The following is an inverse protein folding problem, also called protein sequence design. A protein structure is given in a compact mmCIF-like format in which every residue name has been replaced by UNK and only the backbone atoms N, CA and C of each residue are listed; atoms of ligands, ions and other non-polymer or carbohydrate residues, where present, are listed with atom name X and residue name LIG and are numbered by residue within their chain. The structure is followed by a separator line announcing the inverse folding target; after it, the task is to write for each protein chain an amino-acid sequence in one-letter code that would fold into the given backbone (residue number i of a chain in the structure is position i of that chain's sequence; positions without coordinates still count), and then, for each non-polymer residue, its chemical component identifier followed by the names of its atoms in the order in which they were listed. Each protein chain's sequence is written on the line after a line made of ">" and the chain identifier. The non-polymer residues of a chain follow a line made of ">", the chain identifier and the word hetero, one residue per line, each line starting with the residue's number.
data_IF_355410480438
#
_entry.id   IF_355410480438
#
_cell.length_a   1.000
_cell.length_b   1.000
_cell.length_c   1.000
_cell.angle_alpha   90.00
_cell.angle_beta   90.00
_cell.angle_gamma   90.00
#
_symmetry.space_group_name_H-M   'P 1'
#
loop_
_entity.id
_entity.type
_entity.pdbx_description
1 polymer ?
#
# COMPACT_ATOMS: atom_id res chain seq x y z
N UNK A 1 9.11 -11.46 -8.73
CA UNK A 1 8.78 -10.19 -9.29
C UNK A 1 8.90 -10.12 -10.31
N UNK A 2 8.05 -8.20 -10.65
CA UNK A 2 8.07 -8.38 -12.20
C UNK A 2 9.00 -7.01 -12.95
N UNK A 3 9.53 -6.97 -13.49
CA UNK A 3 10.63 -6.15 -14.36
C UNK A 3 9.77 -5.50 -14.91
N UNK A 4 9.13 -4.00 -14.74
CA UNK A 4 9.00 -3.04 -15.92
C UNK A 4 9.66 -2.28 -16.43
N UNK A 5 9.00 -2.52 -17.93
CA UNK A 5 10.17 -2.18 -19.23
C UNK A 5 10.43 -0.73 -19.01
N UNK A 6 9.64 0.52 -18.42
CA UNK A 6 10.11 1.37 -18.35
C UNK A 6 9.47 1.82 -16.66
N UNK A 7 10.04 3.00 -15.43
CA UNK A 7 9.30 3.19 -13.99
C UNK A 7 8.31 3.75 -14.60
N UNK A 8 7.32 3.45 -13.29
CA UNK A 8 5.93 4.17 -12.71
C UNK A 8 5.97 4.80 -11.82
N UNK A 9 5.32 5.69 -12.11
CA UNK A 9 5.22 6.88 -10.58
C UNK A 9 3.96 5.88 -9.82
N UNK A 10 4.44 5.34 -7.98
CA UNK A 10 3.29 5.18 -7.50
C UNK A 10 2.28 6.22 -7.11
N UNK A 11 1.31 5.63 -7.03
CA UNK A 11 0.36 6.17 -6.85
C UNK A 11 -0.38 6.89 -5.40
N UNK A 12 0.61 6.20 -4.37
CA UNK A 12 0.95 6.57 -2.71
C UNK A 12 1.73 7.63 -2.75
N UNK A 13 2.87 7.68 -3.45
CA UNK A 13 3.88 8.00 -3.12
C UNK A 13 3.62 9.97 -3.78
N UNK A 14 3.50 9.60 -4.78
CA UNK A 14 2.64 10.55 -5.93
C UNK A 14 3.10 12.05 -5.59
N UNK A 15 2.72 13.08 -4.48
CA UNK A 15 2.01 13.87 -3.85
C UNK A 15 3.54 14.10 -3.14
N UNK A 16 4.36 13.29 -2.39
CA UNK A 16 5.42 13.23 -1.99
C UNK A 16 7.08 13.28 -2.95
N UNK A 17 6.42 12.53 -4.15
CA UNK A 17 7.52 12.91 -5.04
C UNK A 17 7.19 14.50 -5.89
N UNK A 18 6.19 14.61 -5.91
CA UNK A 18 6.23 15.74 -6.51
C UNK A 18 6.56 17.03 -5.72
N UNK A 19 6.41 16.84 -4.44
CA UNK A 19 7.41 18.04 -2.97
C UNK A 19 8.50 17.38 -3.58
N UNK A 20 8.94 16.73 -3.54
CA UNK A 20 10.53 16.17 -3.77
C UNK A 20 10.98 16.89 -4.90
N UNK A 21 10.56 16.69 -6.09
CA UNK A 21 10.98 16.94 -7.55
C UNK A 21 11.02 18.67 -7.55
N UNK A 22 9.99 19.23 -6.83
CA UNK A 22 9.91 20.98 -6.52
C UNK A 22 10.91 21.37 -5.74
N UNK A 23 11.50 20.73 -4.83
CA UNK A 23 12.73 20.79 -4.06
C UNK A 23 13.78 20.78 -4.55
N UNK A 24 14.47 20.14 -5.47
CA UNK A 24 15.60 19.52 -6.59
C UNK A 24 15.90 19.82 -7.57
N UNK A 25 16.75 20.26 -8.06
CA UNK A 25 17.50 21.33 -9.42
C UNK A 25 16.97 20.38 -10.68
N UNK A 26 16.38 20.37 -11.60
CA UNK A 26 16.23 19.41 -12.74
C UNK A 26 17.33 19.12 -13.30
N UNK A 27 18.58 19.77 -13.41
CA UNK A 27 19.89 19.30 -14.07
C UNK A 27 20.97 19.16 -12.64
N UNK A 28 20.96 19.90 -11.64
CA UNK A 28 22.36 19.37 -11.29
C UNK A 28 21.43 18.46 -10.23
N UNK A 29 20.59 18.17 -9.67
CA UNK A 29 20.27 17.06 -8.58
C UNK A 29 20.19 17.68 -7.85
N UNK A 30 20.37 18.49 -7.07
CA UNK A 30 21.35 18.93 -5.78
C UNK A 30 19.71 19.92 -5.17
N UNK A 31 19.65 20.61 -3.79
CA UNK A 31 18.77 21.36 -3.33
C UNK A 31 18.55 22.10 -3.67
N UNK A 32 17.52 23.09 -4.65
CA UNK A 32 17.54 24.64 -5.11
C UNK A 32 18.04 25.42 -4.60
N UNK A 33 18.39 25.58 -3.07
CA UNK A 33 18.65 26.24 -1.91
C UNK A 33 19.90 26.26 -1.41
N UNK A 34 20.91 27.35 -1.23
CA UNK A 34 21.37 26.73 -0.43
C UNK A 34 21.60 26.88 0.93
N UNK A 35 22.60 26.50 1.94
CA UNK A 35 22.18 26.64 3.29
C UNK A 35 21.95 27.92 4.04
N UNK A 36 22.47 28.83 3.64
CA UNK A 36 23.04 30.23 4.25
C UNK A 36 21.90 30.92 4.16
N UNK A 37 20.58 30.67 4.01
CA UNK A 37 19.22 31.37 4.31
C UNK A 37 19.12 30.61 5.88
N UNK A 38 18.66 31.54 6.66
CA UNK A 38 18.00 31.20 8.25
C UNK A 38 16.89 30.48 8.45
N UNK A 39 16.20 30.44 7.15
CA UNK A 39 14.84 29.78 6.93
C UNK A 39 15.13 28.19 6.70
N UNK A 40 15.93 28.08 5.63
CA UNK A 40 16.82 26.84 5.54
C UNK A 40 16.82 26.10 6.40
N UNK A 41 17.99 26.47 7.42
CA UNK A 41 18.92 26.07 8.70
C UNK A 41 17.11 25.79 9.93
N UNK A 42 16.61 26.75 10.00
CA UNK A 42 15.49 26.34 10.43
C UNK A 42 14.35 24.95 10.44
N UNK A 43 14.08 24.95 9.09
CA UNK A 43 13.40 24.20 8.34
C UNK A 43 14.42 22.74 8.65
N UNK A 44 15.56 22.49 8.55
CA UNK A 44 16.30 21.21 8.69
C UNK A 44 16.25 20.71 9.97
N UNK A 45 16.13 21.60 11.27
CA UNK A 45 16.02 21.24 12.46
C UNK A 45 14.76 20.82 12.99
N UNK A 46 13.17 20.82 12.10
CA UNK A 46 11.98 20.49 12.55
C UNK A 46 12.55 18.63 12.40
N UNK A 47 12.13 17.89 14.10
CA UNK A 47 12.17 16.57 13.96
C UNK A 47 11.23 15.41 13.13
N UNK A 48 10.08 16.24 12.60
CA UNK A 48 8.97 15.65 12.27
C UNK A 48 9.66 15.82 10.61
N UNK A 49 9.92 14.65 10.22
CA UNK A 49 10.33 14.41 8.81
C UNK A 49 9.50 14.76 7.63
N UNK A 50 7.98 14.37 7.61
CA UNK A 50 6.79 14.82 6.78
C UNK A 50 6.88 16.76 7.00
N UNK A 51 6.81 17.26 8.23
CA UNK A 51 6.23 18.69 8.75
C UNK A 51 8.12 19.12 7.70
N UNK A 52 8.96 18.87 7.83
CA UNK A 52 10.56 19.03 7.26
C UNK A 52 10.32 19.15 5.74
N UNK A 53 9.57 18.27 5.13
CA UNK A 53 9.37 17.96 3.60
C UNK A 53 8.81 19.41 3.18
N UNK A 54 7.56 19.37 4.11
CA UNK A 54 6.43 20.39 4.11
C UNK A 54 7.04 22.11 3.74
N UNK A 55 7.49 22.12 5.02
CA UNK A 55 8.52 23.38 4.96
C UNK A 55 9.51 24.04 4.33
N UNK A 56 10.51 22.77 3.34
CA UNK A 56 11.26 23.12 2.75
C UNK A 56 10.59 23.18 1.67
N UNK A 57 9.78 22.30 0.91
CA UNK A 57 8.66 22.52 -0.03
C UNK A 57 8.29 23.82 -0.32
N UNK A 58 7.88 24.83 0.85
CA UNK A 58 7.25 25.69 0.81
C UNK A 58 7.91 27.06 0.68
N UNK A 59 9.59 26.98 0.78
CA UNK A 59 10.48 27.96 0.94
C UNK A 59 11.14 27.70 -0.53
N UNK A 60 11.25 26.55 -1.07
CA UNK A 60 11.65 26.33 -2.29
C UNK A 60 10.91 26.84 -3.15
N UNK A 61 9.52 26.37 -3.28
CA UNK A 61 8.35 26.09 -4.72
C UNK A 61 8.68 27.45 -5.26
N UNK A 62 8.65 28.78 -4.65
CA UNK A 62 8.98 30.17 -5.52
C UNK A 62 10.05 30.24 -6.10
N UNK A 63 11.33 30.07 -5.64
CA UNK A 63 12.67 29.81 -6.23
C UNK A 63 12.32 29.14 -8.10
N UNK A 64 13.02 30.29 -9.13
CA UNK A 64 12.91 29.84 -10.53
C UNK A 64 14.33 29.54 -11.02
N UNK A 65 15.05 29.75 -10.24
CA UNK A 65 16.75 29.21 -10.56
C UNK A 65 17.75 29.16 -9.32
N UNK A 66 18.04 27.86 -9.48
CA UNK A 66 18.95 27.16 -8.84
C UNK A 66 19.79 27.84 -8.51
N UNK A 67 20.10 28.20 -7.29
CA UNK A 67 21.65 28.48 -6.60
C UNK A 67 22.79 27.91 -7.08
N UNK A 68 22.78 26.85 -7.38
CA UNK A 68 24.43 25.85 -7.88
C UNK A 68 24.37 26.01 -9.13
N UNK A 69 23.56 25.59 -9.75
CA UNK A 69 23.74 25.74 -11.08
C UNK A 69 23.60 26.81 -12.26
N UNK A 70 22.54 27.85 -11.70
CA UNK A 70 21.76 29.06 -12.67
C UNK A 70 20.74 28.49 -13.23
N UNK A 71 20.95 26.71 -13.28
CA UNK A 71 19.34 26.77 -14.01
C UNK A 71 17.80 26.90 -13.52
N UNK A 72 17.15 27.15 -14.97
CA UNK A 72 15.79 27.49 -14.52
C UNK A 72 15.06 25.83 -14.05
N UNK A 73 14.18 26.53 -13.18
CA UNK A 73 13.54 25.24 -12.71
C UNK A 73 12.45 25.52 -13.30
N UNK A 74 11.37 23.98 -14.11
CA UNK A 74 10.28 24.39 -14.55
C UNK A 74 9.15 24.06 -13.49
N UNK A 75 7.81 24.53 -13.78
CA UNK A 75 6.59 24.61 -12.87
C UNK A 75 6.03 22.82 -13.15
N UNK A 76 6.11 22.25 -12.27
CA UNK A 76 5.69 20.91 -12.27
C UNK A 76 4.12 21.21 -12.01
N UNK A 77 3.24 20.26 -12.57
CA UNK A 77 1.73 20.53 -12.09
C UNK A 77 1.11 18.44 -12.33
N UNK A 78 0.00 18.26 -11.22
CA UNK A 78 -0.15 16.79 -10.80
C UNK A 78 -1.42 17.15 -11.91
N UNK A 79 -1.51 16.37 -12.53
CA UNK A 79 -3.03 16.00 -13.48
C UNK A 79 -2.86 14.47 -13.50
N UNK A 80 -3.88 13.77 -12.69
CA UNK A 80 -4.19 12.23 -12.38
C UNK A 80 -3.35 11.72 -11.61
N UNK A 81 -2.71 10.83 -12.44
CA UNK A 81 -1.09 9.94 -12.60
C UNK A 81 -0.30 10.56 -12.92
N UNK A 82 -0.23 11.77 -13.28
CA UNK A 82 0.49 11.98 -14.18
C UNK A 82 1.32 13.22 -13.81
N UNK A 83 2.79 13.71 -14.10
CA UNK A 83 3.29 14.94 -13.49
C UNK A 83 3.55 15.51 -15.03
N UNK A 84 2.48 16.94 -15.12
CA UNK A 84 3.03 17.80 -15.86
C UNK A 84 4.00 18.72 -15.71
N UNK A 85 5.04 19.24 -16.81
CA UNK A 85 6.25 20.11 -16.69
C UNK A 85 5.85 21.54 -17.66
N UNK A 86 5.82 22.41 -16.89
CA UNK A 86 5.73 23.69 -17.92
C UNK A 86 7.01 24.26 -17.82
N UNK A 87 7.43 24.52 -18.46
CA UNK A 87 9.08 25.77 -18.64
C UNK A 87 8.83 26.67 -18.71
N UNK A 88 10.00 28.03 -18.10
CA UNK A 88 9.21 29.17 -18.09
C UNK A 88 10.11 29.80 -19.21
N UNK A 89 9.23 31.16 -20.03
CA UNK A 89 9.13 31.92 -21.04
C UNK A 89 10.43 32.26 -21.19
N UNK A 90 11.38 32.20 -20.35
CA UNK A 90 13.04 32.39 -20.79
C UNK A 90 13.60 31.56 -21.04
N UNK A 91 13.51 30.29 -21.16
CA UNK A 91 14.16 29.27 -21.53
C UNK A 91 13.86 29.09 -23.52
N UNK A 92 12.51 29.48 -24.27
CA UNK A 92 12.44 30.22 -25.34
C UNK A 92 13.06 30.63 -26.18
N UNK A 93 13.86 32.04 -25.64
CA UNK A 93 14.77 32.71 -26.26
C UNK A 93 16.20 31.40 -26.55
N UNK A 94 16.62 30.82 -25.92
CA UNK A 94 17.65 29.80 -26.22
C UNK A 94 17.12 28.76 -27.04
N UNK A 95 16.22 27.98 -26.82
CA UNK A 95 15.35 26.97 -27.48
C UNK A 95 15.06 26.97 -29.51
N UNK A 96 14.61 28.21 -29.31
CA UNK A 96 13.57 28.53 -30.67
C UNK A 96 12.80 27.88 -31.02
N UNK A 97 12.20 27.18 -30.48
CA UNK A 97 11.06 26.05 -30.99
C UNK A 97 9.32 26.30 -29.96
N UNK A 98 9.39 27.11 -31.47
CA UNK A 98 7.51 27.04 -30.71
C UNK A 98 6.60 25.94 -30.75
N UNK A 99 6.87 25.47 -29.56
CA UNK A 99 6.22 24.08 -29.06
C UNK A 99 5.59 23.90 -27.99
N UNK A 100 4.59 23.42 -27.80
CA UNK A 100 4.06 23.20 -26.58
C UNK A 100 4.08 23.47 -24.87
N UNK A 101 3.75 24.74 -24.09
CA UNK A 101 4.18 24.66 -23.14
C UNK A 101 4.26 23.64 -21.80
N UNK A 102 3.63 22.47 -22.16
CA UNK A 102 3.57 21.71 -20.95
C UNK A 102 4.03 20.02 -21.51
N UNK A 103 4.56 19.37 -21.55
CA UNK A 103 5.02 18.10 -21.50
C UNK A 103 4.60 17.26 -20.12
N UNK A 104 4.37 15.94 -20.53
CA UNK A 104 4.65 14.84 -19.25
C UNK A 104 5.74 14.59 -19.16
N UNK A 105 6.07 14.98 -17.65
CA UNK A 105 7.52 14.29 -17.16
C UNK A 105 7.15 12.25 -17.23
N UNK A 106 8.08 11.53 -17.98
CA UNK A 106 7.98 10.35 -17.66
C UNK A 106 9.02 10.29 -15.98
N UNK A 107 8.37 9.15 -15.61
CA UNK A 107 9.13 8.22 -14.33
C UNK A 107 10.59 8.15 -14.71
N UNK A 108 10.85 8.16 -15.68
CA UNK A 108 12.44 7.46 -16.05
C UNK A 108 13.37 8.29 -15.34
N UNK A 109 12.95 10.00 -16.15
CA UNK A 109 13.68 11.16 -15.78
C UNK A 109 13.38 11.63 -14.20
N UNK A 110 12.72 11.65 -14.21
CA UNK A 110 11.96 11.62 -12.23
C UNK A 110 13.16 10.81 -11.12
N UNK A 111 13.46 9.05 -12.11
CA UNK A 111 14.59 8.77 -11.21
C UNK A 111 15.68 8.79 -11.34
N UNK A 112 16.08 9.15 -12.67
CA UNK A 112 17.50 9.83 -12.91
C UNK A 112 17.82 11.02 -12.43
N UNK A 113 16.75 12.10 -12.04
CA UNK A 113 16.89 13.02 -11.02
C UNK A 113 17.22 12.67 -9.53
N UNK A 114 16.61 11.76 -9.00
CA UNK A 114 16.43 10.96 -7.47
C UNK A 114 18.39 10.58 -7.35
N UNK A 115 18.51 9.95 -8.72
CA UNK A 115 19.81 9.17 -8.71
C UNK A 115 21.22 10.10 -8.17
N UNK A 116 20.93 10.91 -8.87
CA UNK A 116 22.24 11.89 -8.76
C UNK A 116 22.09 12.59 -7.58
N UNK A 117 20.63 12.64 -6.93
CA UNK A 117 20.80 12.86 -5.29
C UNK A 117 22.26 13.01 -4.36
N UNK A 118 22.67 14.26 -3.60
CA UNK A 118 23.38 13.83 -2.47
C UNK A 118 22.59 13.09 -1.50
N UNK A 119 23.65 12.54 -1.23
CA UNK A 119 23.04 11.46 0.67
C UNK A 119 22.46 13.31 1.80
N UNK A 120 23.30 13.81 1.86
CA UNK A 120 23.23 15.45 2.59
C UNK A 120 21.66 16.03 2.22
N UNK A 121 21.36 16.31 1.19
CA UNK A 121 20.03 17.00 0.33
C UNK A 121 18.95 16.23 0.62
N UNK A 122 19.55 14.27 0.68
CA UNK A 122 17.94 13.76 1.18
C UNK A 122 17.54 13.48 2.48
N UNK A 123 18.69 13.58 3.20
CA UNK A 123 18.50 14.41 5.18
C UNK A 123 18.41 15.34 5.68
N UNK A 124 18.23 16.40 4.72
CA UNK A 124 17.85 17.91 4.84
C UNK A 124 16.47 17.87 4.36
N UNK A 125 16.38 17.00 3.04
CA UNK A 125 14.68 16.91 2.59
C UNK A 125 13.57 15.96 4.22
N UNK A 126 14.37 15.46 5.07
CA UNK A 126 13.58 14.76 5.93
C UNK A 126 13.80 12.96 4.85
N UNK A 127 14.11 12.84 4.30
CA UNK A 127 13.76 11.41 3.46
C UNK A 127 15.17 10.59 3.82
N UNK A 128 15.28 9.29 4.03
CA UNK A 128 16.19 8.86 4.82
C UNK A 128 16.88 7.73 3.54
N UNK A 129 18.22 7.69 3.97
CA UNK A 129 19.39 7.15 3.02
C UNK A 129 19.48 5.94 2.68
N UNK A 130 18.87 4.79 3.57
CA UNK A 130 19.03 3.77 4.06
C UNK A 130 18.05 3.15 4.29
N UNK A 131 16.56 3.74 4.41
CA UNK A 131 15.05 3.09 4.01
C UNK A 131 14.12 3.30 3.05
N UNK A 132 14.42 4.99 2.57
CA UNK A 132 13.53 5.38 2.25
C UNK A 132 14.11 6.54 1.21
N UNK A 133 15.00 5.94 0.30
CA UNK A 133 15.59 6.58 -0.82
C UNK A 133 14.28 6.91 -1.81
N UNK A 134 14.57 8.09 -2.59
CA UNK A 134 13.56 9.09 -3.12
C UNK A 134 13.67 8.20 -4.45
N UNK A 135 14.32 7.97 -5.47
CA UNK A 135 14.09 6.96 -6.29
C UNK A 135 13.24 5.57 -6.09
N UNK A 136 13.11 5.34 -5.12
CA UNK A 136 11.96 4.10 -4.73
C UNK A 136 10.90 4.29 -4.29
N UNK A 137 10.47 5.98 -4.50
CA UNK A 137 8.94 6.26 -4.63
C UNK A 137 8.48 5.63 -6.03
N UNK A 138 9.48 5.65 -7.42
CA UNK A 138 9.10 4.87 -8.83
C UNK A 138 9.37 3.41 -8.52
N UNK A 139 8.39 2.83 -9.27
CA UNK A 139 8.27 1.65 -9.33
C UNK A 139 9.20 0.99 -10.70
N UNK A 140 10.11 0.32 -10.42
CA UNK A 140 10.68 0.07 -11.28
C UNK A 140 10.48 -1.81 -11.10
N UNK A 141 10.56 -2.43 -10.20
CA UNK A 141 10.33 -3.63 -10.07
C UNK A 141 9.12 -4.10 -9.19
N UNK A 142 8.33 -4.31 -9.79
CA UNK A 142 6.87 -4.97 -8.94
C UNK A 142 6.91 -5.90 -8.24
N UNK A 143 6.46 -5.80 -6.47
CA UNK A 143 6.65 -7.61 -6.01
C UNK A 143 5.09 -7.95 -6.37
N UNK A 144 5.17 -9.25 -6.15
CA UNK A 144 4.41 -10.07 -6.81
C UNK A 144 3.73 -10.75 -5.60
N UNK A 145 2.48 -10.62 -5.13
CA UNK A 145 1.92 -11.33 -4.02
C UNK A 145 2.16 -12.33 -4.33
N UNK A 146 2.41 -13.51 -2.65
CA UNK A 146 2.24 -15.09 -2.88
C UNK A 146 1.09 -15.40 -3.34
N UNK A 147 0.44 -16.79 -3.33
CA UNK A 147 -0.53 -17.63 -3.66
C UNK A 147 -1.34 -17.68 -1.98
N UNK A 148 -0.85 -17.74 -1.59
CA UNK A 148 -1.84 -17.37 0.13
C UNK A 148 -2.34 -16.35 0.00
N UNK A 149 -1.85 -15.46 -0.77
CA UNK A 149 -2.20 -14.15 -0.49
C UNK A 149 -3.68 -14.36 -1.55
N UNK A 150 -3.90 -14.89 -2.61
CA UNK A 150 -4.19 -14.77 -4.37
C UNK A 150 -4.84 -16.15 -4.34
N UNK A 151 -5.51 -16.56 -3.06
CA UNK A 151 -6.58 -17.49 -3.33
C UNK A 151 -7.36 -18.02 -4.84
N UNK A 152 -7.23 -18.75 -5.22
CA UNK A 152 -8.01 -19.47 -6.16
C UNK A 152 -9.35 -20.23 -5.76
N UNK A 153 -10.86 -19.84 -6.50
CA UNK A 153 -12.17 -20.22 -5.51
C UNK A 153 -12.36 -21.10 -7.15
N UNK A 154 -12.67 -22.51 -6.65
CA UNK A 154 -12.86 -23.74 -7.59
C UNK A 154 -14.75 -23.27 -7.43
N UNK A 155 -15.51 -23.28 -8.26
CA UNK A 155 -16.76 -23.34 -8.41
C UNK A 155 -16.94 -24.63 -9.18
N UNK A 156 -18.18 -25.10 -8.68
CA UNK A 156 -18.66 -26.08 -9.51
C UNK A 156 -18.11 -27.83 -9.62
N UNK A 157 -17.51 -28.31 -8.83
CA UNK A 157 -16.98 -29.49 -7.79
C UNK A 157 -15.31 -29.62 -9.19
N UNK A 158 -14.94 -28.51 -9.77
CA UNK A 158 -13.97 -28.86 -10.08
C UNK A 158 -13.40 -27.81 -11.75
N UNK A 159 -14.45 -28.07 -11.95
CA UNK A 159 -15.07 -27.98 -13.53
C UNK A 159 -14.35 -26.12 -14.16
N UNK A 160 -14.56 -25.48 -13.25
CA UNK A 160 -14.46 -23.88 -13.06
C UNK A 160 -13.99 -23.22 -12.14
N UNK A 161 -12.51 -23.19 -12.55
CA UNK A 161 -11.67 -22.11 -11.43
C UNK A 161 -11.71 -20.74 -11.86
N UNK A 162 -12.44 -19.31 -10.86
CA UNK A 162 -12.40 -18.20 -10.51
C UNK A 162 -10.91 -17.60 -9.82
N UNK A 163 -10.04 -17.47 -10.72
CA UNK A 163 -9.13 -17.01 -10.27
C UNK A 163 -8.93 -15.53 -9.49
N UNK A 164 -8.24 -14.86 -8.34
CA UNK A 164 -8.38 -13.91 -7.78
C UNK A 164 -8.14 -12.70 -8.40
N UNK A 165 -8.63 -12.07 -8.07
CA UNK A 165 -8.57 -10.47 -8.90
C UNK A 165 -7.45 -9.61 -9.05
N UNK A 166 -6.71 -10.02 -8.02
CA UNK A 166 -5.40 -9.44 -7.74
C UNK A 166 -4.53 -10.33 -8.69
N UNK A 167 -4.85 -11.56 -9.14
CA UNK A 167 -3.87 -12.63 -10.29
C UNK A 167 -4.60 -12.00 -11.68
N UNK A 168 -5.82 -11.72 -11.75
CA UNK A 168 -6.48 -10.90 -13.18
C UNK A 168 -5.84 -9.11 -13.25
N UNK A 169 -5.31 -8.51 -12.54
CA UNK A 169 -5.06 -7.47 -12.78
C UNK A 169 -3.23 -7.62 -12.58
N UNK A 170 -3.01 -8.44 -12.27
CA UNK A 170 -1.39 -8.92 -12.18
C UNK A 170 -1.11 -9.37 -13.71
N UNK A 171 -2.03 -10.08 -14.52
CA UNK A 171 -1.79 -10.53 -15.94
C UNK A 171 -1.96 -9.72 -16.54
N UNK A 172 -3.03 -8.43 -16.60
CA UNK A 172 -3.19 -7.30 -16.91
C UNK A 172 -2.18 -6.59 -17.11
N UNK A 173 -1.26 -6.25 -16.05
CA UNK A 173 0.45 -5.48 -15.91
C UNK A 173 1.45 -6.28 -16.53
N UNK A 174 1.48 -7.63 -16.78
CA UNK A 174 2.22 -8.18 -17.39
C UNK A 174 2.03 -8.14 -18.98
N UNK A 175 0.68 -8.25 -19.50
CA UNK A 175 0.27 -7.92 -21.34
C UNK A 175 0.92 -6.01 -21.36
N UNK A 176 0.55 -5.21 -20.66
CA UNK A 176 0.79 -3.90 -20.57
C UNK A 176 2.30 -4.01 -21.34
N UNK A 177 3.31 -4.52 -19.66
CA UNK A 177 4.40 -4.26 -20.25
C UNK A 177 5.25 -5.29 -20.90
N UNK A 178 4.51 -6.07 -21.67
CA UNK A 178 5.32 -7.41 -22.55
C UNK A 178 4.84 -6.06 -24.01
N UNK A 179 3.75 -5.69 -24.00
CA UNK A 179 3.00 -5.19 -24.94
C UNK A 179 4.40 -3.35 -25.41
N UNK A 180 4.70 -2.89 -23.66
CA UNK A 180 5.37 -1.66 -23.70
C UNK A 180 6.63 -2.17 -24.44
N UNK A 181 7.36 -3.41 -23.67
CA UNK A 181 8.78 -3.61 -24.64
C UNK A 181 8.90 -4.26 -25.96
N UNK A 182 7.81 -4.29 -26.42
CA UNK A 182 7.88 -4.59 -27.69
C UNK A 182 7.78 -3.48 -28.82
N UNK A 183 6.96 -2.53 -28.73
CA UNK A 183 6.68 -1.57 -28.74
C UNK A 183 7.98 -0.58 -28.83
N UNK A 184 8.92 -0.55 -27.79
CA UNK A 184 10.05 -0.37 -27.55
C UNK A 184 11.11 -0.89 -28.36
N UNK A 185 11.16 -2.28 -28.36
CA UNK A 185 12.02 -2.76 -29.26
C UNK A 185 11.84 -2.57 -31.30
N UNK A 186 10.73 -2.53 -31.32
CA UNK A 186 10.68 -2.02 -32.61
C UNK A 186 10.85 -0.83 -32.92
N UNK A 187 11.10 0.06 -32.05
CA UNK A 187 11.12 1.38 -32.35
C UNK A 187 9.93 2.24 -33.29
N UNK A 188 8.62 2.08 -32.77
CA UNK A 188 7.80 2.76 -32.64
C UNK A 188 7.67 3.93 -32.20
N UNK A 189 6.04 4.82 -33.12
CA UNK A 189 6.38 6.03 -33.11
C UNK A 189 6.54 6.39 -30.80
N UNK A 190 7.19 7.83 -30.66
CA UNK A 190 7.29 8.12 -29.36
C UNK A 190 5.84 8.31 -28.84
N UNK A 191 4.73 8.86 -29.46
CA UNK A 191 3.75 9.12 -28.98
C UNK A 191 2.61 7.74 -28.11
N UNK A 192 2.97 6.30 -29.66
CA UNK A 192 2.34 5.35 -29.13
C UNK A 192 3.19 4.65 -28.19
N UNK A 193 4.84 4.46 -27.64
CA UNK A 193 5.16 4.20 -26.59
C UNK A 193 4.40 4.84 -25.29
N UNK A 194 4.54 6.46 -25.42
CA UNK A 194 3.56 6.79 -24.57
C UNK A 194 2.38 6.76 -23.77
N UNK A 195 1.42 6.39 -24.82
CA UNK A 195 0.38 5.40 -24.52
C UNK A 195 0.15 4.40 -24.19
N UNK A 196 1.59 3.64 -24.41
CA UNK A 196 1.44 2.55 -23.42
C UNK A 196 2.09 2.07 -22.17
N UNK A 197 2.85 3.58 -22.04
CA UNK A 197 3.75 4.16 -20.70
C UNK A 197 1.92 4.49 -19.81
N UNK A 198 1.57 4.95 -20.36
CA UNK A 198 0.06 5.54 -19.51
C UNK A 198 -0.50 4.52 -19.30
N UNK A 199 -0.93 3.72 -19.96
CA UNK A 199 -1.65 2.18 -20.30
C UNK A 199 -0.95 1.51 -18.82
N UNK A 200 0.46 1.54 -18.58
CA UNK A 200 0.93 0.52 -17.88
C UNK A 200 0.71 1.25 -16.32
N UNK A 201 0.95 2.65 -16.47
CA UNK A 201 0.42 3.46 -14.91
C UNK A 201 -0.64 3.06 -14.40
N UNK A 202 -1.64 3.23 -15.33
CA UNK A 202 -2.87 3.15 -15.15
C UNK A 202 -3.59 1.77 -14.28
N UNK A 203 -2.59 0.77 -14.53
CA UNK A 203 -2.94 -0.87 -14.23
C UNK A 203 -1.96 -0.62 -13.27
N UNK A 204 -1.01 -0.38 -12.88
CA UNK A 204 -0.01 -0.71 -11.71
C UNK A 204 -0.94 0.22 -10.45
N UNK A 205 -1.67 1.32 -10.59
CA UNK A 205 -2.28 2.31 -10.07
C UNK A 205 -3.45 1.18 -9.58
N UNK A 206 -4.29 0.99 -10.56
CA UNK A 206 -5.35 0.39 -9.93
C UNK A 206 -5.01 -1.16 -9.32
N UNK A 207 -4.38 -1.71 -9.48
CA UNK A 207 -3.71 -2.79 -8.39
C UNK A 207 -3.35 -2.61 -7.12
N UNK A 208 -3.00 -1.56 -7.08
CA UNK A 208 -2.75 -0.78 -5.42
C UNK A 208 -4.33 -0.37 -4.88
N UNK A 209 -5.36 0.66 -5.72
CA UNK A 209 -6.37 0.97 -5.20
C UNK A 209 -7.12 0.88 -7.06
N UNK A 210 -8.51 0.84 -6.82
CA UNK A 210 -9.11 0.75 -7.51
C UNK A 210 -10.23 1.53 -8.10
N UNK A 211 -10.16 2.05 -6.74
CA UNK A 211 -11.14 3.42 -5.88
C UNK A 211 -10.80 4.89 -6.75
N UNK A 212 -9.95 5.08 -7.55
CA UNK A 212 -9.42 6.35 -7.56
C UNK A 212 -10.15 7.07 -8.05
N UNK A 213 -10.61 8.15 -7.22
CA UNK A 213 -10.92 9.80 -8.46
C UNK A 213 -10.66 10.06 -9.81
N UNK A 214 -11.22 10.14 -10.76
CA UNK A 214 -11.32 10.77 -11.65
C UNK A 214 -10.79 9.65 -12.87
N UNK A 215 -10.80 8.20 -12.40
CA UNK A 215 -9.70 7.11 -13.30
C UNK A 215 -10.95 5.92 -13.43
N UNK A 216 -10.55 5.48 -15.04
CA UNK A 216 -12.18 4.62 -15.35
C UNK A 216 -11.58 3.38 -14.22
N UNK A 217 -12.50 2.40 -13.30
CA UNK A 217 -12.02 1.55 -13.14
C UNK A 217 -11.81 0.13 -13.60
N UNK A 218 -11.02 -0.80 -13.09
CA UNK A 218 -10.61 -2.02 -14.15
C UNK A 218 -11.80 -3.07 -13.39
N UNK A 219 -12.32 -3.51 -14.35
CA UNK A 219 -13.45 -4.55 -14.42
C UNK A 219 -12.69 -5.59 -15.05
N UNK A 220 -13.53 -6.79 -14.61
CA UNK A 220 -13.37 -8.22 -15.63
C UNK A 220 -14.26 -8.27 -16.58
N UNK A 221 -14.27 -9.35 -17.19
CA UNK A 221 -14.79 -9.46 -18.50
C UNK A 221 -16.68 -9.43 -18.23
N UNK A 222 -17.43 -9.58 -17.14
CA UNK A 222 -18.23 -9.73 -16.24
C UNK A 222 -18.73 -8.31 -16.25
N UNK A 223 -18.09 -6.97 -16.06
CA UNK A 223 -18.40 -5.44 -15.55
C UNK A 223 -18.45 -5.41 -14.21
N UNK A 224 -17.84 -6.35 -13.43
CA UNK A 224 -18.09 -6.40 -11.99
C UNK A 224 -16.63 -5.75 -11.36
N UNK A 225 -16.21 -4.31 -10.62
CA UNK A 225 -15.22 -4.24 -10.77
C UNK A 225 -14.18 -4.74 -9.49
N UNK A 226 -12.89 -5.02 -10.29
CA UNK A 226 -11.83 -5.92 -9.36
C UNK A 226 -11.28 -5.24 -7.88
N UNK A 227 -11.59 -6.07 -7.10
CA UNK A 227 -10.99 -5.92 -5.51
C UNK A 227 -10.02 -6.05 -5.60
N UNK A 228 -9.40 -4.92 -5.42
CA UNK A 228 -7.88 -4.82 -5.23
C UNK A 228 -7.12 -4.40 -3.97
N UNK A 229 -5.78 -3.75 -3.69
CA UNK A 229 -5.36 -4.39 -2.28
C UNK A 229 -5.85 -3.34 -1.41
N UNK A 230 -6.05 -2.06 -1.68
CA UNK A 230 -6.57 -1.29 -0.80
C UNK A 230 -7.74 -1.68 -0.41
N UNK A 231 -8.65 -1.91 -0.88
CA UNK A 231 -10.08 -2.50 -0.54
C UNK A 231 -10.12 -3.38 0.69
N UNK A 232 -9.12 -4.55 -0.11
CA UNK A 232 -9.17 -5.97 0.49
C UNK A 232 -8.54 -5.53 1.95
N UNK A 233 -7.84 -4.10 2.05
CA UNK A 233 -7.24 -3.50 4.35
C UNK A 233 -8.16 -2.87 4.57
N UNK A 234 -9.15 -1.78 3.18
CA UNK A 234 -9.50 -1.02 4.40
C UNK A 234 -11.12 -0.58 4.46
N UNK A 235 -11.85 -1.78 3.76
CA UNK A 235 -13.12 -2.02 3.68
C UNK A 235 -13.82 -2.78 4.70
N UNK A 236 -14.94 -2.59 5.35
CA UNK A 236 -15.89 -2.69 6.27
C UNK A 236 -15.68 -4.25 6.38
N UNK A 237 -15.60 -4.90 5.33
CA UNK A 237 -15.58 -6.68 5.43
C UNK A 237 -14.12 -6.99 5.33
N UNK A 238 -12.96 -5.98 5.21
CA UNK A 238 -11.31 -5.80 4.90
C UNK A 238 -10.96 -6.57 6.09
N UNK A 239 -9.52 -6.76 5.90
CA UNK A 239 -8.89 -7.32 6.91
C UNK A 239 -8.59 -6.63 8.17
N UNK A 240 -8.55 -5.62 8.37
CA UNK A 240 -8.10 -4.90 9.23
C UNK A 240 -9.11 -4.76 10.28
N UNK A 241 -10.25 -4.02 9.51
CA UNK A 241 -11.91 -4.14 10.55
C UNK A 241 -12.18 -5.94 10.88
N UNK A 242 -12.60 -5.93 9.48
CA UNK A 242 -13.38 -7.84 9.79
C UNK A 242 -12.37 -8.66 10.95
N UNK A 243 -11.04 -8.30 10.54
CA UNK A 243 -9.90 -9.70 10.80
C UNK A 243 -9.33 -9.41 11.94
N UNK A 244 -8.61 -8.04 11.84
CA UNK A 244 -7.92 -7.74 13.15
C UNK A 244 -8.55 -7.20 14.26
N UNK A 245 -9.41 -6.10 14.35
CA UNK A 245 -10.37 -5.69 15.11
C UNK A 245 -11.93 -6.39 15.97
N UNK A 246 -12.41 -7.29 14.98
CA UNK A 246 -13.20 -7.66 14.84
C UNK A 246 -13.33 -8.93 14.50
N UNK A 247 -12.38 -10.00 15.30
CA UNK A 247 -12.29 -11.30 15.18
C UNK A 247 -13.51 -12.14 16.25
N UNK A 248 -14.07 -12.96 15.66
CA UNK A 248 -14.72 -13.84 16.49
C UNK A 248 -14.15 -14.49 17.43
N UNK A 249 -14.42 -14.86 18.64
CA UNK A 249 -13.94 -15.63 19.62
C UNK A 249 -14.46 -17.04 19.80
N UNK A 250 -13.97 -17.57 19.81
CA UNK A 250 -14.77 -19.17 19.89
C UNK A 250 -14.39 -18.98 21.91
N UNK A 251 -15.28 -20.25 22.08
CA UNK A 251 -15.67 -20.34 23.82
C UNK A 251 -16.17 -19.07 24.24
N UNK A 252 -16.97 -18.31 23.80
CA UNK A 252 -17.86 -17.54 24.55
C UNK A 252 -19.50 -17.55 24.45
N UNK A 253 -20.46 -16.96 25.12
CA UNK A 253 -21.65 -17.34 25.02
C UNK A 253 -22.06 -16.13 25.36
N UNK A 254 -23.31 -15.39 24.83
CA UNK A 254 -24.10 -14.68 25.61
C UNK A 254 -25.59 -14.68 25.76
N UNK A 255 -26.03 -14.19 26.85
CA UNK A 255 -27.65 -14.54 26.92
C UNK A 255 -28.33 -13.14 27.63
N UNK A 256 -29.32 -13.12 28.06
CA UNK A 256 -30.07 -11.91 28.66
C UNK A 256 -29.64 -11.90 30.17
N UNK A 257 -29.62 -10.91 30.78
CA UNK A 257 -29.05 -10.58 32.42
C UNK A 257 -30.53 -10.92 32.78
N UNK A 258 -30.88 -11.12 34.16
CA UNK A 258 -31.27 -11.46 35.12
C UNK A 258 -30.98 -10.91 36.56
N UNK A 259 -31.25 -10.59 37.55
CA UNK A 259 -31.51 -10.12 38.35
C UNK A 259 -32.03 -11.20 39.65
N UNK A 260 -30.85 -11.60 40.16
CA UNK A 260 -30.72 -12.77 41.59
C UNK A 260 -29.92 -12.14 43.13
N UNK A 261 -30.88 -11.90 43.93
CA UNK A 261 -30.29 -11.51 45.30
C UNK A 261 -29.58 -12.56 45.95
N UNK A 262 -30.04 -13.49 45.75
CA UNK A 262 -28.97 -14.59 46.30
C UNK A 262 -27.52 -15.39 46.01
N UNK A 263 -26.83 -14.37 44.62
CA UNK A 263 -25.92 -14.83 44.21
C UNK A 263 -24.98 -13.57 45.36
N UNK A 264 -23.68 -13.87 45.48
CA UNK A 264 -22.41 -13.17 45.85
C UNK A 264 -21.96 -11.97 44.75
N UNK A 265 -21.01 -10.70 44.89
CA UNK A 265 -20.76 -9.70 44.68
C UNK A 265 -20.06 -10.42 43.47
N UNK A 266 -19.30 -11.56 43.67
CA UNK A 266 -18.50 -11.95 42.83
C UNK A 266 -18.85 -12.80 41.66
N UNK A 267 -19.70 -13.48 41.76
CA UNK A 267 -20.61 -14.60 41.19
C UNK A 267 -21.54 -14.30 40.00
N UNK A 268 -21.59 -15.07 39.14
CA UNK A 268 -22.35 -15.52 37.89
C UNK A 268 -22.78 -16.78 37.75
N UNK A 269 -24.33 -16.34 37.71
CA UNK A 269 -25.06 -17.64 37.18
C UNK A 269 -25.27 -17.83 35.74
N UNK A 270 -24.62 -19.12 35.85
CA UNK A 270 -24.16 -19.49 34.33
C UNK A 270 -25.73 -20.51 33.85
N UNK A 271 -26.52 -20.42 33.07
CA UNK A 271 -27.24 -21.61 32.72
C UNK A 271 -26.68 -23.10 32.47
N UNK A 272 -27.38 -23.57 32.45
CA UNK A 272 -27.02 -25.51 32.46
C UNK A 272 -26.52 -25.37 30.85
N UNK A 273 -27.17 -24.93 30.13
CA UNK A 273 -27.12 -24.90 28.59
C UNK A 273 -25.83 -24.38 28.02
N UNK A 274 -25.37 -23.63 28.37
CA UNK A 274 -24.02 -22.56 28.28
C UNK A 274 -23.16 -23.16 29.13
N UNK A 275 -23.02 -23.96 30.00
CA UNK A 275 -22.04 -24.70 30.75
C UNK A 275 -21.78 -25.78 30.52
N UNK A 276 -22.82 -26.65 29.51
CA UNK A 276 -22.25 -27.95 29.05
C UNK A 276 -21.76 -27.43 27.57
N UNK A 277 -21.81 -26.29 27.03
CA UNK A 277 -21.15 -26.56 25.71
C UNK A 277 -19.85 -25.30 26.31
N UNK A 278 -19.37 -24.74 26.64
CA UNK A 278 -17.86 -23.96 27.05
C UNK A 278 -17.36 -25.04 27.90
N UNK A 279 -16.08 -25.16 27.54
CA UNK A 279 -15.28 -26.18 27.99
C UNK A 279 -13.42 -25.33 28.19
N UNK A 280 -13.52 -25.96 29.67
CA UNK A 280 -11.73 -25.20 30.07
C UNK A 280 -10.61 -26.33 29.71
N UNK A 281 -10.07 -26.37 28.96
CA UNK A 281 -8.76 -27.24 29.22
C UNK A 281 -7.67 -27.62 30.34
N UNK A 282 -8.57 -28.57 30.84
CA UNK A 282 -7.76 -28.86 32.26
C UNK A 282 -6.35 -30.11 31.69
N UNK A 283 -5.31 -30.08 32.36
CA UNK A 283 -4.11 -30.51 32.66
C UNK A 283 -4.29 -31.86 33.43
N UNK A 284 -4.22 -32.96 32.85
CA UNK A 284 -4.32 -34.25 34.02
C UNK A 284 -3.16 -33.89 34.84
N UNK A 285 -3.10 -34.26 36.14
CA UNK A 285 -1.94 -34.11 37.25
C UNK A 285 -2.79 -35.23 38.02
N UNK A 286 -1.17 -36.03 39.04
CA UNK A 286 -1.94 -37.06 40.42
C UNK A 286 -2.90 -36.35 41.24
N UNK A 287 -2.99 -35.46 41.45
CA UNK A 287 -4.20 -34.69 42.13
C UNK A 287 -5.50 -34.65 41.81
N UNK A 288 -5.48 -34.44 40.71
CA UNK A 288 -7.13 -34.27 40.13
C UNK A 288 -7.52 -35.16 39.19
N UNK A 289 -6.60 -36.46 39.01
CA UNK A 289 -6.91 -37.67 38.24
C UNK A 289 -8.38 -38.75 38.29
N UNK A 290 -8.71 -38.81 39.73
CA UNK A 290 -10.05 -39.23 40.02
C UNK A 290 -11.58 -38.84 39.85
N UNK A 291 -10.69 -36.67 40.01
CA UNK A 291 -12.02 -36.16 39.80
C UNK A 291 -12.29 -35.76 37.87
N UNK A 292 -11.31 -36.06 37.29
CA UNK A 292 -11.17 -35.87 36.08
C UNK A 292 -11.82 -37.03 35.34
N UNK A 293 -11.68 -38.08 35.87
CA UNK A 293 -11.89 -39.63 35.49
C UNK A 293 -13.40 -39.49 35.63
N UNK A 294 -13.90 -39.08 36.81
CA UNK A 294 -15.57 -39.01 36.91
C UNK A 294 -16.42 -38.14 35.87
N UNK A 295 -15.93 -36.78 35.72
CA UNK A 295 -16.43 -36.08 34.60
C UNK A 295 -16.31 -36.92 33.46
N UNK A 296 -15.28 -37.18 32.72
CA UNK A 296 -15.13 -38.05 31.71
C UNK A 296 -16.15 -39.37 31.40
N UNK A 297 -16.77 -40.11 32.51
CA UNK A 297 -17.40 -40.86 32.65
C UNK A 297 -18.71 -40.78 32.79
N UNK A 298 -19.20 -39.83 33.31
CA UNK A 298 -20.43 -38.88 33.00
C UNK A 298 -20.76 -38.72 31.26
N UNK A 299 -19.71 -38.20 30.82
CA UNK A 299 -19.93 -37.83 29.44
C UNK A 299 -20.34 -36.71 28.83
N UNK A 300 -21.22 -36.07 27.95
CA UNK A 300 -20.99 -34.74 27.29
C UNK A 300 -22.10 -33.94 27.71
N UNK A 301 -23.48 -35.13 27.85
CA UNK A 301 -25.13 -34.87 28.09
C UNK A 301 -25.21 -34.78 29.33
N UNK A 302 -24.32 -34.96 30.63
CA UNK A 302 -24.61 -34.87 32.21
C UNK A 302 -23.78 -33.62 32.51
N UNK A 303 -23.78 -32.71 33.14
CA UNK A 303 -23.59 -31.90 34.59
C UNK A 303 -23.11 -32.06 35.74
N UNK A 304 -21.98 -32.32 36.33
CA UNK A 304 -20.83 -31.94 35.72
C UNK A 304 -20.32 -32.98 34.24
N UNK A 305 -19.82 -33.06 34.10
CA UNK A 305 -19.24 -33.90 32.46
C UNK A 305 -18.06 -33.33 31.50
N UNK A 306 -17.70 -33.96 30.81
CA UNK A 306 -16.60 -33.94 29.70
C UNK A 306 -16.63 -33.96 28.35
N UNK A 307 -16.32 -33.28 27.42
CA UNK A 307 -16.17 -33.16 25.81
C UNK A 307 -15.13 -33.97 24.82
N UNK A 308 -14.10 -33.04 25.30
CA UNK A 308 -12.52 -34.27 24.65
C UNK A 308 -11.94 -34.60 25.41
N UNK A 309 -10.95 -35.11 25.47
CA UNK A 309 -9.44 -36.02 25.79
C UNK A 309 -8.43 -35.49 24.71
N UNK A 310 -7.55 -34.45 24.87
CA UNK A 310 -6.28 -34.69 24.14
C UNK A 310 -5.35 -35.49 24.80
N UNK A 311 -4.54 -36.51 24.16
CA UNK A 311 -3.99 -36.79 24.69
C UNK A 311 -2.03 -36.25 23.88
N UNK A 312 -1.74 -36.97 24.60
CA UNK A 312 -0.15 -36.66 24.24
C UNK A 312 0.12 -36.24 22.94
N UNK A 313 -0.43 -36.76 21.95
CA UNK A 313 -0.53 -36.99 20.66
C UNK A 313 -0.76 -35.79 19.94
N UNK A 314 -1.89 -34.86 20.82
CA UNK A 314 -1.93 -33.76 19.77
C UNK A 314 -3.99 -33.87 19.40
N UNK A 315 -4.03 -35.09 19.30
CA UNK A 315 -5.16 -35.55 19.07
C UNK A 315 -6.26 -35.85 20.38
#
# INVERSE_FOLDING_TARGET
>A
HIELARPVYHYGFLDVTLKSLRCVCFHCSRITMEEGEYKFSRAKMIKNRKRRLDAMHHLIRPKKKCDHCNGYQPKYTKVGLHVEIEYADEMERIAGSSGDKKEFLSAQKAVDIFKKMRDEDMKALGLDVTWARPEWMCISVMPVPPLHVRPSVVMGGGAMSSEDDLTHQLVNIVKCNIALKTAIKNGEPNIIVEQFEQALQHNCAAFMNNELNGMPQVTQRSGRPLKTLSQRLKAKEGRIRGNLMGKRVDFSARTVITADPNLGIHQVGVPRSVAMNLTVPTRVTPFNIHELSALVANGPTEHPGAKHIIRSDGL
#
